data_IF_054710190210
#
_entry.id   IF_054710190210
#
_cell.length_a   1.000
_cell.length_b   1.000
_cell.length_c   1.000
_cell.angle_alpha   90.00
_cell.angle_beta   90.00
_cell.angle_gamma   90.00
#
_symmetry.space_group_name_H-M   'P 1'
#
loop_
_entity.id
_entity.type
_entity.pdbx_description
1 polymer ?
#
# COMPACT_ATOMS: atom_id res chain seq x y z
N UNK A 1 28.59 23.64 -34.14
CA UNK A 1 27.91 23.47 -35.33
C UNK A 1 26.48 23.81 -34.78
N UNK A 2 25.79 24.56 -34.91
CA UNK A 2 24.35 24.65 -34.01
C UNK A 2 22.69 24.43 -34.85
N UNK A 3 22.66 22.75 -33.89
CA UNK A 3 20.98 22.58 -34.72
C UNK A 3 19.90 22.95 -33.52
N UNK A 4 19.79 24.12 -33.21
CA UNK A 4 18.01 24.47 -32.15
C UNK A 4 17.25 25.22 -33.55
N UNK A 5 16.47 25.38 -33.85
CA UNK A 5 15.28 25.54 -33.99
C UNK A 5 14.25 24.87 -34.64
N UNK A 6 13.03 25.42 -34.18
CA UNK A 6 11.57 24.93 -34.85
C UNK A 6 10.64 23.57 -34.49
N UNK A 7 10.15 24.03 -33.27
CA UNK A 7 8.71 23.26 -33.30
C UNK A 7 8.05 24.28 -32.02
N UNK A 8 7.19 24.65 -32.75
CA UNK A 8 5.93 25.79 -32.54
C UNK A 8 5.56 25.38 -31.41
N UNK A 9 5.32 26.02 -30.74
CA UNK A 9 4.22 26.61 -30.00
C UNK A 9 2.85 26.15 -30.39
N UNK A 10 1.60 25.00 -30.01
CA UNK A 10 0.67 25.35 -29.86
C UNK A 10 0.03 23.75 -29.14
N UNK A 11 -0.53 24.39 -27.92
CA UNK A 11 -1.13 23.70 -26.74
C UNK A 11 -1.99 24.84 -26.08
N UNK A 12 -3.18 25.11 -26.14
CA UNK A 12 -4.51 26.12 -25.31
C UNK A 12 -4.02 25.19 -23.99
N UNK A 13 -3.66 25.77 -23.04
CA UNK A 13 -3.64 25.84 -21.77
C UNK A 13 -5.37 26.20 -20.91
N UNK A 14 -5.79 25.07 -21.20
CA UNK A 14 -6.87 24.95 -20.28
C UNK A 14 -6.82 25.44 -19.25
N UNK A 15 -6.53 26.26 -18.47
CA UNK A 15 -6.20 26.16 -16.88
C UNK A 15 -7.62 26.44 -16.86
N UNK A 16 -8.86 25.60 -16.78
CA UNK A 16 -9.90 25.82 -15.92
C UNK A 16 -9.68 25.91 -14.56
N UNK A 17 -10.36 26.25 -13.36
CA UNK A 17 -10.25 26.34 -12.05
C UNK A 17 -10.04 25.24 -11.49
N UNK A 18 -8.72 24.16 -11.21
CA UNK A 18 -8.91 22.63 -10.66
C UNK A 18 -10.45 22.62 -9.59
N UNK A 19 -11.20 21.40 -9.82
CA UNK A 19 -12.57 21.56 -9.48
C UNK A 19 -12.15 21.37 -7.84
N UNK A 20 -12.58 22.23 -7.11
CA UNK A 20 -12.51 21.89 -5.77
C UNK A 20 -12.74 20.85 -5.52
N UNK A 21 -11.85 19.42 -4.58
CA UNK A 21 -11.76 17.91 -4.20
C UNK A 21 -12.49 17.83 -2.51
N UNK A 22 -13.83 18.89 -2.57
CA UNK A 22 -14.35 18.31 -1.43
C UNK A 22 -13.20 17.01 0.14
N UNK A 23 -12.78 17.67 0.95
CA UNK A 23 -12.17 16.92 2.04
C UNK A 23 -10.52 17.29 1.84
N UNK A 24 -10.32 16.93 -0.10
CA UNK A 24 -8.77 16.30 -0.13
C UNK A 24 -8.00 18.01 0.44
N UNK A 25 -8.59 19.17 -0.42
CA UNK A 25 -8.52 20.30 -0.06
C UNK A 25 -8.41 21.20 1.32
N UNK A 26 -9.50 20.71 2.28
CA UNK A 26 -9.41 20.91 3.47
C UNK A 26 -8.06 20.22 4.17
N UNK A 27 -7.93 18.60 3.77
CA UNK A 27 -7.23 18.12 4.49
C UNK A 27 -5.88 17.94 4.34
N UNK A 28 -4.98 18.68 2.59
CA UNK A 28 -4.13 18.69 2.22
C UNK A 28 -2.69 19.06 3.24
N UNK A 29 -2.51 20.00 3.72
CA UNK A 29 -1.97 20.09 4.68
C UNK A 29 -1.79 19.71 5.52
N UNK A 30 -2.44 19.51 6.25
CA UNK A 30 -2.60 17.83 7.07
C UNK A 30 -1.91 16.29 6.78
N UNK A 31 -2.50 16.30 5.59
CA UNK A 31 -1.56 14.90 5.03
C UNK A 31 -0.31 14.77 4.38
N UNK A 32 -0.07 16.36 4.00
CA UNK A 32 1.61 16.69 3.81
C UNK A 32 2.48 16.14 5.15
N UNK A 33 2.23 16.23 6.22
CA UNK A 33 2.29 16.48 7.22
C UNK A 33 2.02 15.13 7.64
N UNK A 34 1.17 13.87 7.27
CA UNK A 34 1.32 12.83 7.94
C UNK A 34 1.82 11.81 8.97
N UNK A 35 3.40 12.43 8.60
CA UNK A 35 4.33 11.75 9.74
C UNK A 35 4.53 12.24 10.82
N UNK A 36 3.45 13.03 10.77
CA UNK A 36 3.21 13.13 12.49
C UNK A 36 1.79 13.01 12.62
N UNK A 37 1.60 11.81 14.16
CA UNK A 37 0.26 11.58 14.04
C UNK A 37 -0.83 12.20 14.14
N UNK A 38 -0.18 13.60 15.06
CA UNK A 38 -1.66 14.18 15.32
C UNK A 38 -2.18 14.77 14.06
N UNK A 39 -0.97 15.34 12.75
CA UNK A 39 -1.74 15.45 11.48
C UNK A 39 -2.39 14.80 11.16
N UNK A 40 -1.82 13.25 10.74
CA UNK A 40 -3.11 12.04 10.12
C UNK A 40 -4.18 11.66 10.53
N UNK A 41 -4.09 12.06 11.91
CA UNK A 41 -5.53 11.93 12.87
C UNK A 41 -6.61 13.17 12.21
N UNK A 42 -6.27 14.22 12.19
CA UNK A 42 -6.87 15.55 11.95
C UNK A 42 -7.16 15.22 9.92
N UNK A 43 -6.05 14.73 9.60
CA UNK A 43 -6.68 14.79 8.00
C UNK A 43 -7.40 13.77 8.11
N UNK A 44 -7.52 12.53 8.77
CA UNK A 44 -8.44 11.10 8.74
C UNK A 44 -10.25 11.97 9.20
N UNK A 45 -9.80 12.84 10.06
CA UNK A 45 -11.01 13.08 10.23
C UNK A 45 -12.06 14.15 9.05
N UNK A 46 -11.19 14.81 8.84
CA UNK A 46 -11.65 15.86 7.50
C UNK A 46 -11.66 14.87 6.65
N UNK A 47 -11.54 14.06 6.18
CA UNK A 47 -11.63 12.78 4.74
C UNK A 47 -13.04 12.12 5.51
N UNK A 48 -13.40 11.87 6.61
CA UNK A 48 -14.59 11.00 7.16
C UNK A 48 -15.84 12.08 7.13
N UNK A 49 -15.51 13.45 7.59
CA UNK A 49 -16.43 14.29 7.25
C UNK A 49 -16.73 14.88 5.94
N UNK A 50 -16.06 15.40 5.15
CA UNK A 50 -15.93 15.33 3.67
C UNK A 50 -16.62 13.73 2.97
N UNK A 51 -16.80 12.57 3.18
CA UNK A 51 -17.70 11.79 2.94
C UNK A 51 -18.58 11.72 3.39
N UNK A 52 -18.81 11.70 4.97
CA UNK A 52 -20.39 11.97 5.08
C UNK A 52 -21.10 13.34 3.92
N UNK A 53 -20.65 14.26 3.85
CA UNK A 53 -21.22 15.38 3.13
C UNK A 53 -21.16 15.22 1.76
N UNK A 54 -20.63 14.70 0.68
CA UNK A 54 -19.92 13.79 -0.33
C UNK A 54 -19.50 12.91 -0.82
N UNK A 55 -19.79 11.87 -0.44
CA UNK A 55 -19.43 10.53 -0.13
C UNK A 55 -19.34 10.58 -2.13
N UNK A 56 -17.78 9.78 -2.03
CA UNK A 56 -16.70 9.13 -3.73
C UNK A 56 -15.91 8.04 -3.18
N UNK A 57 -15.50 7.46 -3.97
CA UNK A 57 -14.66 6.35 -3.91
C UNK A 57 -13.67 6.88 -3.56
N UNK A 58 -13.50 7.79 -4.43
CA UNK A 58 -11.45 8.42 -3.90
C UNK A 58 -11.34 9.01 -2.25
N UNK A 59 -12.33 9.32 -1.47
CA UNK A 59 -12.49 9.44 -0.28
C UNK A 59 -12.40 8.08 0.30
N UNK A 60 -13.35 7.30 -0.01
CA UNK A 60 -13.14 5.99 0.94
C UNK A 60 -11.93 5.33 0.61
N UNK A 61 -11.22 5.65 -1.12
CA UNK A 61 -9.48 4.91 -0.81
C UNK A 61 -8.65 6.11 -0.11
N UNK A 62 -8.86 7.05 -0.14
CA UNK A 62 -7.71 7.99 0.65
C UNK A 62 -7.98 7.60 2.35
N UNK A 63 -9.43 7.26 2.51
CA UNK A 63 -9.52 6.75 4.28
C UNK A 63 -8.79 5.48 4.54
N UNK A 64 -9.01 4.34 3.64
CA UNK A 64 -8.22 3.26 2.98
C UNK A 64 -6.57 3.12 3.57
N UNK A 65 -6.14 4.28 2.80
CA UNK A 65 -4.44 4.38 2.93
C UNK A 65 -4.19 5.35 4.10
N UNK A 66 -5.13 6.19 4.75
CA UNK A 66 -4.55 7.17 5.93
C UNK A 66 -5.29 6.02 7.21
N UNK A 67 -5.82 5.50 7.68
CA UNK A 67 -5.95 4.17 8.05
C UNK A 67 -4.69 3.08 8.26
N UNK A 68 -4.63 2.29 7.00
CA UNK A 68 -2.96 1.74 7.09
C UNK A 68 -2.02 2.41 7.41
N UNK A 69 -1.93 3.72 7.11
CA UNK A 69 -0.50 4.32 7.62
C UNK A 69 -0.40 4.31 9.05
N UNK A 70 -1.43 5.06 9.45
CA UNK A 70 -1.49 5.40 10.78
C UNK A 70 -1.52 4.28 12.04
N UNK A 71 -1.84 3.09 11.87
CA UNK A 71 -1.50 1.98 12.21
C UNK A 71 -0.08 1.89 11.84
N UNK A 72 0.27 1.74 10.94
CA UNK A 72 1.47 0.94 10.64
C UNK A 72 3.09 2.05 10.96
N UNK A 73 2.53 3.23 11.13
CA UNK A 73 3.38 4.25 11.52
C UNK A 73 3.56 4.25 13.43
N UNK A 74 2.36 4.43 13.68
CA UNK A 74 1.87 5.28 15.05
C UNK A 74 1.61 4.10 16.21
N UNK A 75 1.01 3.46 15.56
CA UNK A 75 0.03 2.61 16.80
C UNK A 75 0.60 0.51 16.85
N UNK A 76 0.59 0.58 18.34
CA UNK A 76 0.76 -0.93 18.83
C UNK A 76 -0.67 -1.73 18.74
N UNK A 77 -0.12 -3.15 19.27
CA UNK A 77 -0.89 -3.93 19.84
C UNK A 77 -2.36 -3.95 19.24
N UNK A 78 -3.52 -3.28 20.03
CA UNK A 78 -5.28 -3.60 19.45
C UNK A 78 -5.33 -2.49 18.80
N UNK A 79 -5.26 -1.29 19.09
CA UNK A 79 -5.17 -0.23 18.44
C UNK A 79 -5.08 -0.33 16.61
N UNK A 80 -3.35 -0.88 16.51
CA UNK A 80 -3.14 -0.91 15.29
C UNK A 80 -3.75 -2.17 14.47
N UNK A 81 -4.37 -3.21 14.91
CA UNK A 81 -5.12 -3.92 14.18
C UNK A 81 -6.34 -3.68 14.04
N UNK A 82 -6.82 -2.64 15.03
CA UNK A 82 -8.69 -2.10 15.12
C UNK A 82 -8.06 -0.99 13.31
N UNK A 83 -7.13 -0.49 13.60
CA UNK A 83 -6.73 0.48 12.38
C UNK A 83 -6.89 -0.27 11.04
N UNK A 84 -6.38 -1.16 11.38
CA UNK A 84 -5.73 -2.36 9.94
C UNK A 84 -7.35 -2.59 9.20
N UNK A 85 -8.29 -3.18 10.26
CA UNK A 85 -9.01 -3.17 9.98
C UNK A 85 -10.19 -2.69 9.59
N UNK A 86 -10.24 -1.32 10.22
CA UNK A 86 -10.87 0.34 9.52
C UNK A 86 -10.19 0.64 8.18
N UNK A 87 -8.82 0.28 8.00
CA UNK A 87 -8.46 0.45 6.42
C UNK A 87 -8.76 -0.53 5.43
N UNK A 88 -9.06 -1.94 6.25
CA UNK A 88 -10.25 -2.73 5.17
C UNK A 88 -11.28 -2.15 4.85
N UNK A 89 -12.49 -1.95 5.94
CA UNK A 89 -13.57 -1.83 5.90
C UNK A 89 -13.06 -0.25 4.58
N UNK A 90 -12.90 0.87 4.72
CA UNK A 90 -13.06 2.01 3.93
C UNK A 90 -12.13 1.50 2.01
N UNK A 91 -11.63 0.65 2.43
CA UNK A 91 -11.19 0.11 0.86
C UNK A 91 -12.26 -0.98 -0.04
N UNK A 92 -13.06 -1.29 1.17
CA UNK A 92 -14.28 -2.07 1.02
C UNK A 92 -15.18 -1.28 0.36
N UNK A 93 -15.40 -0.35 1.12
CA UNK A 93 -16.30 0.91 1.01
C UNK A 93 -16.34 1.53 -1.11
N UNK A 94 -14.73 1.64 -0.93
CA UNK A 94 -14.38 2.44 -2.06
C UNK A 94 -14.61 1.44 -3.17
N UNK A 95 -14.51 0.06 -3.12
CA UNK A 95 -14.70 -1.14 -4.65
C UNK A 95 -15.89 -0.95 -4.85
N UNK A 96 -17.04 -0.97 -3.67
CA UNK A 96 -18.51 -1.12 -3.85
C UNK A 96 -19.05 -0.10 -4.79
N UNK A 97 -18.23 1.20 -4.83
CA UNK A 97 -18.86 2.09 -6.08
C UNK A 97 -18.74 1.71 -7.53
N UNK A 98 -18.23 0.21 -7.63
CA UNK A 98 -18.51 -0.41 -8.95
C UNK A 98 -19.46 -1.15 -8.81
N UNK A 99 -20.60 -1.26 -9.48
CA UNK A 99 -21.95 -1.70 -9.54
C UNK A 99 -21.80 -3.31 -9.41
N UNK A 100 -20.78 -3.80 -10.49
CA UNK A 100 -20.93 -5.18 -10.48
C UNK A 100 -19.88 -5.73 -9.11
N UNK A 101 -19.14 -5.22 -8.86
CA UNK A 101 -18.09 -5.57 -7.39
C UNK A 101 -19.01 -5.80 -6.14
N UNK A 102 -20.35 -4.36 -6.28
CA UNK A 102 -21.48 -4.56 -5.28
C UNK A 102 -22.26 -5.86 -5.09
N UNK A 103 -22.66 -5.87 -6.42
CA UNK A 103 -23.97 -7.24 -6.62
C UNK A 103 -23.11 -8.40 -6.56
N UNK A 104 -21.93 -8.65 -7.14
CA UNK A 104 -21.00 -10.04 -6.50
C UNK A 104 -20.72 -10.02 -5.16
N UNK A 105 -20.40 -9.47 -4.52
CA UNK A 105 -20.17 -9.68 -2.96
C UNK A 105 -21.48 -9.18 -1.84
N UNK A 106 -22.45 -8.68 -1.96
CA UNK A 106 -23.70 -8.50 -1.48
C UNK A 106 -24.96 -8.91 -1.57
N UNK A 107 -24.88 -9.44 -3.43
CA UNK A 107 -26.24 -10.28 -3.66
C UNK A 107 -25.41 -11.66 -4.06
N UNK A 108 -24.55 -12.02 -4.34
CA UNK A 108 -24.32 -13.38 -5.17
C UNK A 108 -23.34 -13.89 -4.23
N UNK A 109 -23.09 -13.66 -3.04
CA UNK A 109 -22.19 -13.16 -1.94
C UNK A 109 -20.71 -14.59 -2.13
N UNK A 110 -20.63 -13.68 -3.84
CA UNK A 110 -19.20 -14.30 -3.86
C UNK A 110 -17.65 -13.33 -3.42
N UNK A 111 -16.57 -14.17 -2.54
CA UNK A 111 -15.65 -13.56 -2.01
C UNK A 111 -15.25 -12.20 -2.19
N UNK A 112 -14.59 -11.39 -1.75
CA UNK A 112 -14.10 -10.32 -2.36
C UNK A 112 -12.73 -10.49 -3.49
N UNK A 113 -12.14 -11.39 -3.04
CA UNK A 113 -11.14 -12.01 -4.08
C UNK A 113 -11.73 -12.60 -5.29
N UNK A 114 -12.65 -12.77 -5.37
CA UNK A 114 -13.38 -13.50 -6.53
C UNK A 114 -13.76 -12.46 -7.25
N UNK A 115 -14.67 -11.42 -6.47
CA UNK A 115 -15.11 -10.44 -7.26
C UNK A 115 -14.22 -9.24 -7.41
N UNK A 116 -12.71 -9.41 -7.68
CA UNK A 116 -12.43 -8.48 -7.82
C UNK A 116 -11.69 -8.29 -9.15
N UNK A 117 -12.56 -9.25 -10.34
CA UNK A 117 -11.78 -9.23 -11.48
C UNK A 117 -13.19 -8.45 -12.24
N UNK A 118 -13.89 -7.52 -11.45
CA UNK A 118 -14.49 -6.83 -12.53
C UNK A 118 -13.95 -5.61 -12.49
N UNK A 119 -12.67 -5.26 -11.45
CA UNK A 119 -12.58 -4.17 -11.12
C UNK A 119 -11.60 -3.29 -12.33
N UNK A 120 -11.64 -2.06 -12.83
CA UNK A 120 -10.64 -1.43 -13.45
C UNK A 120 -9.42 -0.52 -12.72
N UNK A 121 -8.31 0.04 -13.35
CA UNK A 121 -7.39 0.51 -13.05
C UNK A 121 -7.55 1.43 -12.12
N UNK A 122 -8.64 2.31 -12.08
CA UNK A 122 -9.15 3.34 -11.51
C UNK A 122 -9.64 2.55 -9.77
N UNK A 123 -9.65 1.47 -9.72
CA UNK A 123 -10.16 1.23 -8.69
C UNK A 123 -8.48 0.55 -7.66
N UNK A 124 -7.57 0.43 -8.74
CA UNK A 124 -6.65 0.11 -8.20
C UNK A 124 -5.97 0.57 -6.66
N UNK A 125 -6.12 1.48 -6.12
CA UNK A 125 -5.49 1.90 -4.46
C UNK A 125 -6.65 1.03 -3.66
N UNK A 126 -7.81 1.33 -4.04
CA UNK A 126 -9.16 0.29 -3.30
C UNK A 126 -8.70 -1.19 -3.03
N UNK A 127 -8.42 -1.54 -4.15
CA UNK A 127 -8.19 -3.05 -4.18
C UNK A 127 -6.46 -3.55 -2.97
N UNK A 128 -5.69 -2.41 -3.27
CA UNK A 128 -4.45 -2.67 -2.78
C UNK A 128 -4.62 -2.25 -1.39
N UNK A 129 -5.35 -1.58 -0.77
CA UNK A 129 -5.23 -1.36 0.52
C UNK A 129 -6.24 -1.83 1.30
N UNK A 130 -7.16 -2.66 0.81
CA UNK A 130 -8.05 -3.59 1.06
C UNK A 130 -7.62 -4.98 1.51
N UNK A 131 -6.51 -5.25 0.45
CA UNK A 131 -5.45 -6.25 0.68
C UNK A 131 -4.51 -6.58 1.60
N UNK A 132 -4.05 -5.22 1.56
CA UNK A 132 -2.73 -4.91 2.64
C UNK A 132 -3.27 -4.73 3.95
N UNK A 133 -4.34 -4.09 4.05
CA UNK A 133 -4.99 -3.94 5.76
C UNK A 133 -5.52 -5.52 6.05
N UNK A 134 -6.35 -5.88 5.02
CA UNK A 134 -6.60 -6.88 5.65
C UNK A 134 -5.66 -8.22 6.34
N UNK A 135 -4.77 -8.17 5.09
CA UNK A 135 -3.11 -9.35 5.39
C UNK A 135 -2.93 -8.53 6.78
N UNK A 136 -2.66 -7.52 7.22
CA UNK A 136 -1.59 -6.65 8.40
C UNK A 136 -2.34 -7.51 9.65
N UNK A 137 -4.01 -7.00 9.75
CA UNK A 137 -4.73 -7.35 10.80
C UNK A 137 -5.20 -9.08 10.97
N UNK A 138 -4.86 -9.41 9.95
CA UNK A 138 -5.10 -11.01 10.11
C UNK A 138 -3.49 -11.78 10.61
N UNK A 139 -2.44 -10.77 10.49
CA UNK A 139 -0.95 -11.53 11.11
C UNK A 139 -1.47 -10.99 12.62
N UNK A 140 -2.17 -10.05 12.98
CA UNK A 140 -1.89 -9.59 14.61
C UNK A 140 -2.66 -10.31 15.08
N UNK A 141 -3.98 -10.78 14.75
CA UNK A 141 -4.96 -11.52 15.33
C UNK A 141 -4.59 -12.76 15.72
N UNK A 142 -3.69 -13.43 14.86
CA UNK A 142 -3.56 -14.85 14.87
C UNK A 142 -4.29 -15.14 13.76
N UNK A 143 -5.17 -14.35 13.04
CA UNK A 143 -6.17 -15.22 12.10
C UNK A 143 -5.37 -15.17 10.95
N UNK A 144 -4.55 -14.86 10.81
CA UNK A 144 -3.52 -15.48 9.21
C UNK A 144 -3.46 -17.25 9.48
N UNK A 145 -4.17 -17.76 10.11
CA UNK A 145 -4.74 -18.90 10.24
C UNK A 145 -5.67 -19.47 9.63
N UNK A 146 -6.73 -18.64 9.41
CA UNK A 146 -7.89 -18.56 8.59
C UNK A 146 -7.63 -18.08 7.45
N UNK A 147 -7.00 -19.46 6.87
CA UNK A 147 -6.90 -19.91 4.90
C UNK A 147 -7.65 -18.78 4.51
N UNK A 148 -8.96 -18.41 4.44
CA UNK A 148 -9.78 -17.75 3.51
C UNK A 148 -9.12 -16.19 3.61
N UNK A 149 -8.90 -15.28 4.44
CA UNK A 149 -8.45 -14.04 4.18
C UNK A 149 -7.94 -13.91 3.58
N UNK A 150 -6.22 -14.37 4.10
CA UNK A 150 -5.15 -14.64 3.26
C UNK A 150 -5.32 -14.85 1.85
N UNK A 151 -6.02 -16.11 0.99
CA UNK A 151 -6.34 -16.14 -0.10
C UNK A 151 -7.11 -15.76 -0.60
N UNK A 152 -7.66 -14.70 -0.37
CA UNK A 152 -9.05 -13.08 -0.83
C UNK A 152 -7.86 -12.29 -1.30
N UNK A 153 -7.34 -12.05 -0.42
CA UNK A 153 -5.91 -10.53 -0.12
C UNK A 153 -5.38 -11.40 -1.56
N UNK A 154 -4.62 -12.60 -1.39
CA UNK A 154 -3.88 -12.71 -2.52
C UNK A 154 -4.61 -12.28 -3.82
N UNK A 155 -5.53 -13.23 -4.34
CA UNK A 155 -6.41 -12.92 -5.85
C UNK A 155 -6.83 -11.51 -6.39
N UNK A 156 -6.63 -10.33 -5.06
CA UNK A 156 -7.11 -9.41 -4.98
C UNK A 156 -5.84 -8.28 -5.64
N UNK A 157 -4.54 -8.83 -4.84
CA UNK A 157 -3.38 -8.60 -5.10
C UNK A 157 -2.69 -9.03 -6.84
N UNK A 158 -2.78 -10.63 -7.05
CA UNK A 158 -2.65 -11.24 -8.21
C UNK A 158 -3.57 -9.93 -9.28
N UNK A 159 -4.82 -10.09 -9.30
CA UNK A 159 -5.64 -9.11 -10.28
C UNK A 159 -4.95 -7.85 -10.19
N UNK A 160 -4.43 -7.34 -9.35
CA UNK A 160 -3.68 -5.90 -9.37
C UNK A 160 -2.27 -6.19 -10.01
N UNK A 161 -1.69 -7.07 -9.77
CA UNK A 161 -0.34 -7.18 -10.44
C UNK A 161 -0.54 -7.28 -11.83
N UNK A 162 -1.80 -8.17 -12.44
CA UNK A 162 -1.74 -8.32 -14.04
C UNK A 162 -2.29 -6.58 -14.17
N UNK A 163 -2.97 -5.45 -13.46
CA UNK A 163 -3.54 -4.70 -14.21
C UNK A 163 -2.63 -3.76 -14.32
N UNK A 164 -1.96 -3.17 -13.23
CA UNK A 164 -1.14 -2.19 -12.91
C UNK A 164 -0.27 -3.11 -12.00
N UNK A 165 0.96 -3.65 -12.64
CA UNK A 165 2.07 -4.12 -11.49
C UNK A 165 3.14 -2.65 -11.21
N UNK A 166 3.29 -1.75 -11.48
CA UNK A 166 4.07 -0.38 -11.66
C UNK A 166 3.36 0.32 -9.87
N UNK A 167 1.37 -0.23 -9.67
CA UNK A 167 0.93 0.78 -8.74
C UNK A 167 1.98 1.13 -7.71
N UNK A 168 1.84 1.97 -6.96
CA UNK A 168 2.36 2.25 -4.94
C UNK A 168 3.96 1.73 -5.24
N UNK A 169 4.68 2.24 -6.27
CA UNK A 169 6.36 1.82 -6.33
C UNK A 169 6.55 0.50 -6.64
N UNK A 170 5.81 -0.89 -7.33
CA UNK A 170 5.99 -2.39 -7.30
C UNK A 170 5.18 -2.23 -6.40
N UNK A 171 4.47 -1.97 -5.68
CA UNK A 171 3.43 -2.79 -4.57
C UNK A 171 2.83 -4.12 -5.06
N UNK A 172 2.25 -4.59 -5.78
CA UNK A 172 1.40 -6.21 -6.01
C UNK A 172 2.88 -6.79 -5.67
N UNK A 173 3.36 -6.52 -6.60
CA UNK A 173 5.30 -7.64 -6.75
C UNK A 173 5.67 -7.49 -4.84
N UNK A 174 6.13 -6.51 -4.56
CA UNK A 174 6.50 -6.13 -3.08
C UNK A 174 5.45 -6.90 -2.09
N UNK A 175 3.97 -6.79 -2.29
CA UNK A 175 2.99 -7.68 -1.27
C UNK A 175 3.17 -9.10 -1.56
N UNK A 176 3.41 -10.08 -3.02
CA UNK A 176 3.61 -10.88 -3.11
C UNK A 176 5.27 -11.70 -3.05
N UNK A 177 5.80 -11.08 -3.16
CA UNK A 177 6.95 -11.21 -2.04
C UNK A 177 6.71 -11.56 -0.58
N UNK A 178 6.29 -10.42 -0.07
CA UNK A 178 6.04 -10.93 1.47
C UNK A 178 5.12 -12.16 1.82
N UNK A 179 3.89 -12.19 0.78
CA UNK A 179 3.07 -13.70 0.88
C UNK A 179 3.94 -14.69 0.40
N UNK A 180 4.36 -14.99 -0.29
CA UNK A 180 5.16 -15.93 -0.81
C UNK A 180 6.34 -16.59 0.18
N UNK A 181 6.76 -15.66 0.87
CA UNK A 181 7.81 -15.68 2.05
C UNK A 181 6.99 -15.99 3.19
N UNK A 182 6.01 -15.70 3.99
CA UNK A 182 5.40 -16.03 5.19
C UNK A 182 4.65 -17.30 5.05
N UNK A 183 3.68 -17.40 3.91
CA UNK A 183 2.63 -18.12 3.68
C UNK A 183 3.41 -19.86 3.82
N UNK A 184 2.50 -20.74 4.42
CA UNK A 184 3.21 -22.30 4.82
C UNK A 184 3.28 -22.65 3.13
N UNK A 185 3.69 -23.68 3.04
CA UNK A 185 3.90 -24.23 1.39
C UNK A 185 2.53 -24.83 0.62
N UNK A 186 2.23 -25.43 1.71
CA UNK A 186 0.92 -26.17 1.04
C UNK A 186 -0.47 -24.93 0.84
N UNK A 187 -0.20 -23.24 1.81
CA UNK A 187 -1.22 -22.34 1.34
C UNK A 187 -0.54 -21.43 0.35
N UNK A 188 0.70 -21.65 -0.78
CA UNK A 188 1.50 -21.29 -1.54
C UNK A 188 2.37 -20.76 -0.88
N UNK A 189 3.06 -20.55 -0.24
CA UNK A 189 4.64 -20.63 0.26
C UNK A 189 5.45 -20.93 -0.70
N UNK A 190 6.33 -20.14 -1.13
CA UNK A 190 7.21 -20.74 -2.20
C UNK A 190 8.45 -19.61 -2.25
N UNK A 191 9.87 -20.07 -1.15
CA UNK A 191 10.60 -18.66 -1.32
C UNK A 191 11.49 -18.78 -2.78
N UNK A 192 11.29 -19.29 -4.03
CA UNK A 192 11.73 -18.79 -4.87
C UNK A 192 10.89 -17.81 -5.83
N UNK A 193 9.85 -17.98 -5.16
CA UNK A 193 8.51 -16.89 -6.40
C UNK A 193 8.90 -15.40 -5.42
N UNK A 194 9.17 -15.53 -4.05
CA UNK A 194 9.28 -14.91 -2.89
C UNK A 194 10.06 -13.78 -3.33
N UNK A 195 11.20 -14.58 -3.88
CA UNK A 195 12.70 -13.94 -4.28
C UNK A 195 12.49 -12.85 -5.60
N UNK A 196 11.62 -13.41 -6.64
CA UNK A 196 11.49 -12.98 -7.80
C UNK A 196 10.52 -11.96 -7.61
N UNK A 197 9.73 -11.97 -7.11
CA UNK A 197 8.85 -10.56 -6.83
C UNK A 197 9.48 -9.47 -5.60
N UNK A 198 9.98 -10.06 -4.88
CA UNK A 198 11.07 -8.61 -4.36
C UNK A 198 12.06 -8.32 -5.39
N UNK A 199 12.59 -8.80 -6.38
CA UNK A 199 13.42 -8.23 -7.34
C UNK A 199 12.96 -7.48 -7.99
N UNK A 200 11.47 -8.05 -8.95
CA UNK A 200 11.08 -7.04 -9.32
C UNK A 200 10.54 -6.00 -9.21
N UNK A 201 9.78 -5.82 -8.22
CA UNK A 201 9.83 -4.60 -7.10
C UNK A 201 10.92 -3.66 -6.92
N UNK A 202 11.96 -4.41 -6.54
CA UNK A 202 13.42 -3.49 -5.99
C UNK A 202 13.90 -3.27 -8.30
N UNK A 203 13.64 -3.48 -9.05
CA UNK A 203 13.93 -3.01 -9.98
C UNK A 203 13.10 -1.90 -10.63
N UNK A 204 11.44 -1.99 -10.14
CA UNK A 204 10.80 -1.11 -10.85
C UNK A 204 10.69 0.35 -9.79
N UNK A 205 11.27 0.31 -8.50
CA UNK A 205 11.25 1.27 -7.50
C UNK A 205 12.31 1.10 -6.69
N UNK A 206 13.93 1.32 -6.95
CA UNK A 206 14.75 0.85 -6.35
C UNK A 206 14.97 1.44 -4.98
N UNK A 207 14.45 3.01 -4.71
CA UNK A 207 14.58 3.71 -3.93
C UNK A 207 13.19 3.70 -2.78
N UNK A 208 12.43 3.26 -2.61
CA UNK A 208 11.20 2.41 -2.32
C UNK A 208 11.30 2.03 -0.83
N UNK A 209 11.95 2.44 0.31
CA UNK A 209 12.58 1.63 1.22
C UNK A 209 11.52 0.30 1.29
N UNK A 210 10.58 0.31 1.78
CA UNK A 210 9.90 -0.65 2.18
C UNK A 210 10.23 -2.09 1.51
N UNK A 211 10.28 -2.15 -0.12
CA UNK A 211 10.67 -3.29 -0.56
C UNK A 211 11.82 -4.03 0.06
N UNK A 212 12.88 -3.25 0.59
CA UNK A 212 14.12 -3.67 1.50
C UNK A 212 14.32 -4.35 2.14
N UNK A 213 13.26 -3.21 2.77
CA UNK A 213 12.72 -3.55 4.85
C UNK A 213 12.27 -4.68 4.90
N UNK A 214 10.99 -4.76 3.86
CA UNK A 214 10.39 -6.86 3.94
C UNK A 214 11.11 -7.63 3.35
N UNK A 215 11.41 -7.56 2.22
CA UNK A 215 12.64 -8.79 1.59
C UNK A 215 13.96 -8.58 3.00
N UNK A 216 14.48 -8.11 3.92
CA UNK A 216 15.14 -8.07 4.84
C UNK A 216 13.95 -8.99 6.22
N UNK A 217 13.14 -8.37 6.35
CA UNK A 217 12.54 -9.16 7.37
C UNK A 217 11.96 -10.41 7.28
N UNK A 218 11.42 -11.06 6.04
CA UNK A 218 10.47 -11.85 5.70
C UNK A 218 11.19 -12.74 4.89
N UNK A 219 12.26 -12.72 3.75
CA UNK A 219 12.87 -13.23 2.93
C UNK A 219 14.54 -13.87 3.54
N UNK A 220 15.00 -12.73 3.94
CA UNK A 220 16.58 -12.91 4.22
C UNK A 220 16.71 -14.08 5.37
N UNK A 221 16.01 -13.18 6.56
CA UNK A 221 16.05 -13.51 8.08
C UNK A 221 15.61 -15.22 7.84
N UNK A 222 14.69 -15.47 7.10
CA UNK A 222 13.68 -16.82 6.75
C UNK A 222 15.16 -18.04 6.36
N UNK A 223 15.22 -17.67 5.52
CA UNK A 223 16.57 -18.24 4.52
C UNK A 223 18.16 -18.22 4.88
N UNK A 224 18.41 -17.50 5.98
CA UNK A 224 19.30 -17.10 7.09
C UNK A 224 20.49 -16.78 6.15
N UNK A 225 20.26 -15.94 5.47
CA UNK A 225 21.27 -15.21 4.51
C UNK A 225 21.99 -13.19 5.63
N UNK A 226 22.68 -13.92 6.21
CA UNK A 226 23.01 -12.74 7.04
C UNK A 226 23.06 -11.40 6.00
N UNK A 227 24.34 -11.76 4.88
CA UNK A 227 25.04 -10.66 4.41
C UNK A 227 23.45 -9.78 3.54
N UNK A 228 22.54 -10.76 2.58
CA UNK A 228 21.55 -10.02 2.13
C UNK A 228 20.81 -9.14 3.38
N UNK A 229 20.57 -9.05 4.56
CA UNK A 229 19.98 -8.77 5.48
C UNK A 229 20.60 -7.41 5.55
N UNK A 230 22.16 -7.50 5.98
CA UNK A 230 22.77 -6.57 6.76
C UNK A 230 22.58 -5.12 5.34
N UNK A 231 23.18 -5.85 3.91
CA UNK A 231 22.83 -5.46 2.47
C UNK A 231 21.61 -4.40 2.63
N UNK A 232 20.35 -5.09 2.53
CA UNK A 232 18.97 -4.25 2.47
C UNK A 232 19.24 -3.34 3.36
N UNK A 233 19.26 -3.31 4.48
CA UNK A 233 19.08 -2.33 5.85
C UNK A 233 19.80 -1.47 5.57
N UNK A 234 21.27 -1.49 5.62
CA UNK A 234 22.21 -0.37 5.84
C UNK A 234 22.11 0.13 4.19
N UNK A 235 21.19 -0.22 3.10
CA UNK A 235 21.63 0.78 2.04
C UNK A 235 19.68 1.19 2.90
N UNK A 236 18.71 1.30 3.01
CA UNK A 236 17.86 1.97 3.71
C UNK A 236 18.59 2.94 4.98
N UNK A 237 19.50 2.65 5.66
CA UNK A 237 20.02 3.36 6.22
C UNK A 237 20.80 4.70 5.97
N UNK A 238 21.50 4.30 5.02
CA UNK A 238 22.26 5.30 4.05
C UNK A 238 21.62 6.09 3.42
N UNK A 239 20.64 6.00 3.07
CA UNK A 239 19.71 6.62 1.83
C UNK A 239 19.39 7.40 2.39
N UNK A 240 18.99 8.71 1.61
CA UNK A 240 17.87 9.90 2.25
C UNK A 240 16.58 9.73 2.17
N UNK A 241 16.19 9.79 2.96
CA UNK A 241 14.42 9.77 3.36
C UNK A 241 13.55 10.62 1.82
N UNK A 242 14.46 11.65 1.42
CA UNK A 242 13.76 12.84 0.98
C UNK A 242 14.24 12.17 -1.01
N UNK A 243 14.82 11.17 -0.98
CA UNK A 243 14.73 10.81 -2.45
C UNK A 243 13.76 10.48 -3.13
N UNK A 244 12.79 10.51 -2.53
CA UNK A 244 11.11 10.12 -2.98
C UNK A 244 10.49 11.66 -2.14
N UNK A 245 10.40 12.63 -2.52
CA UNK A 245 10.02 13.99 -1.83
C UNK A 245 8.64 13.53 -1.64
N UNK A 246 7.67 12.76 -2.65
CA UNK A 246 6.30 12.70 -2.26
C UNK A 246 6.05 11.64 -1.33
N UNK A 247 6.77 10.73 -0.67
CA UNK A 247 7.03 9.99 0.19
C UNK A 247 7.72 10.01 1.61
N UNK A 248 8.56 11.40 1.80
CA UNK A 248 9.03 11.10 2.85
C UNK A 248 8.54 10.33 3.96
N UNK A 249 7.24 10.90 4.62
CA UNK A 249 6.67 10.37 5.55
C UNK A 249 6.93 8.34 5.66
N UNK A 250 6.32 7.94 4.80
CA UNK A 250 6.90 6.39 4.53
C UNK A 250 7.97 6.59 4.65
N UNK A 251 8.95 6.54 3.82
CA UNK A 251 10.53 6.31 3.85
C UNK A 251 10.91 6.50 5.27
N UNK A 252 10.43 7.89 6.12
CA UNK A 252 11.16 7.41 7.35
C UNK A 252 10.43 6.71 8.49
N UNK A 253 9.31 6.05 8.34
CA UNK A 253 8.97 5.20 8.67
C UNK A 253 9.42 3.92 8.69
N UNK A 254 10.03 3.50 7.25
CA UNK A 254 11.17 2.53 7.04
C UNK A 254 11.90 2.84 7.95
N UNK A 255 12.83 3.46 7.67
CA UNK A 255 14.22 3.85 8.62
C UNK A 255 13.70 3.26 10.08
N UNK A 256 12.83 3.69 10.60
CA UNK A 256 12.89 3.30 11.77
C UNK A 256 12.33 2.08 11.84
N UNK A 257 12.04 1.19 11.34
CA UNK A 257 11.98 -0.24 10.97
C UNK A 257 13.46 -1.20 10.56
N UNK A 258 14.48 -0.13 9.93
CA UNK A 258 15.29 -0.82 9.90
C UNK A 258 16.57 -0.41 10.85
N UNK A 259 16.05 0.52 11.44
CA UNK A 259 17.24 0.88 12.62
C UNK A 259 16.43 -0.22 13.78
N UNK A 260 15.44 -0.53 13.68
CA UNK A 260 15.11 -1.68 15.14
C UNK A 260 15.29 -2.75 14.41
N UNK A 261 15.26 -3.40 13.73
CA UNK A 261 15.56 -4.92 12.60
C UNK A 261 16.92 -5.11 12.67
N UNK A 262 17.95 -4.05 12.21
CA UNK A 262 19.66 -4.06 13.03
C UNK A 262 19.37 -3.88 14.40
N UNK A 263 18.92 -3.56 15.34
CA UNK A 263 18.79 -3.93 16.93
C UNK A 263 18.61 -5.35 17.69
N UNK A 264 17.72 -5.54 17.24
CA UNK A 264 17.07 -6.70 16.92
C UNK A 264 17.47 -8.26 17.16
N UNK A 265 19.13 -7.96 16.36
CA UNK A 265 19.77 -8.78 16.02
C UNK A 265 19.46 -9.94 14.91
N UNK A 266 19.86 -10.72 13.45
CA UNK A 266 19.34 -11.39 12.94
C UNK A 266 18.81 -12.98 13.36
#
# INVERSE_FOLDING_TARGET
>A
MNKYLLLTLAGLLFVGPALAQPGFDEAQALWADRGNQSSLEKAIALYEKAYQAEPSYQLAERLAYAYYFLADAFLEGDAKADNYYQGHEWGLTSLKYNGEFKKLTEVDKRSMGDAVSVLGREYAGGVFWTATCIGKWGKMKGIFKTVKSSKQARKMVEHLYALDKTYYYGGPARWLGAYFALAPGMFGGDMKRSKQMYDEAMQMAPDYFATSVLMAENYASKIKDRQLYDRLLDKVLSSPAGIIPEIVPEQTVEHKKAQKLKEEKF
#
